data_IF_261152840788
#
_entry.id   IF_261152840788
#
_cell.length_a   1.000
_cell.length_b   1.000
_cell.length_c   1.000
_cell.angle_alpha   90.00
_cell.angle_beta   90.00
_cell.angle_gamma   90.00
#
_symmetry.space_group_name_H-M   'P 1'
#
loop_
_entity.id
_entity.type
_entity.pdbx_description
1 polymer ?
#
# COMPACT_ATOMS: atom_id res chain seq x y z
N UNK A 1 -55.88 -9.30 -6.80
CA UNK A 1 -54.84 -10.09 -5.41
C UNK A 1 -53.48 -9.47 -6.29
N UNK A 2 -53.38 -8.33 -5.54
CA UNK A 2 -51.94 -7.23 -5.67
C UNK A 2 -51.20 -8.47 -4.95
N UNK A 3 -49.89 -8.27 -5.11
CA UNK A 3 -48.53 -8.97 -4.36
C UNK A 3 -47.88 -8.07 -4.03
N UNK A 4 -47.94 -7.84 -2.72
CA UNK A 4 -47.23 -6.77 -1.97
C UNK A 4 -45.22 -6.85 -2.40
N UNK A 5 -45.04 -5.83 -2.91
CA UNK A 5 -43.18 -5.67 -2.86
C UNK A 5 -43.01 -5.64 -1.69
N UNK A 6 -42.26 -6.47 -0.87
CA UNK A 6 -41.57 -5.77 0.31
C UNK A 6 -40.09 -5.02 -0.26
N UNK A 7 -40.08 -3.86 -0.14
CA UNK A 7 -39.00 -2.97 -0.08
C UNK A 7 -38.09 -2.76 1.79
N UNK A 8 -37.28 -3.66 1.90
CA UNK A 8 -36.35 -3.49 3.29
C UNK A 8 -35.30 -2.35 2.93
N UNK A 9 -35.86 -1.39 3.28
CA UNK A 9 -34.78 -0.39 3.86
C UNK A 9 -34.28 -0.45 4.73
N UNK A 10 -32.56 0.12 4.59
CA UNK A 10 -31.10 0.05 5.20
C UNK A 10 -31.55 0.96 6.47
N UNK A 11 -30.54 0.49 7.40
CA UNK A 11 -30.56 1.46 8.72
C UNK A 11 -30.21 2.85 8.31
N UNK A 12 -29.50 3.16 7.72
CA UNK A 12 -29.34 4.44 7.11
C UNK A 12 -30.08 5.40 6.83
N UNK A 13 -31.27 5.09 5.86
CA UNK A 13 -32.50 6.03 5.64
C UNK A 13 -33.78 5.85 6.47
N UNK A 14 -33.79 5.17 7.15
CA UNK A 14 -34.19 4.88 8.52
C UNK A 14 -34.48 6.10 9.82
N UNK A 15 -32.92 6.58 9.95
CA UNK A 15 -32.21 7.43 10.11
C UNK A 15 -32.57 8.89 9.84
N UNK A 16 -32.18 9.00 8.46
CA UNK A 16 -32.78 10.62 7.97
C UNK A 16 -34.01 10.73 8.36
N UNK A 17 -35.10 9.69 8.34
CA UNK A 17 -36.54 10.18 7.99
C UNK A 17 -36.76 10.87 9.17
N UNK A 18 -36.22 9.89 10.47
CA UNK A 18 -36.39 10.27 11.81
C UNK A 18 -36.17 11.53 12.50
N UNK A 19 -34.98 12.26 11.65
CA UNK A 19 -34.49 13.31 11.82
C UNK A 19 -35.38 14.71 11.02
N UNK A 20 -35.95 14.37 9.99
CA UNK A 20 -37.39 15.31 9.75
C UNK A 20 -38.56 15.76 10.25
N UNK A 21 -39.17 13.85 10.61
CA UNK A 21 -40.39 14.75 11.58
C UNK A 21 -39.92 15.28 12.93
N UNK A 22 -38.84 15.50 13.41
CA UNK A 22 -38.60 15.87 14.65
C UNK A 22 -38.67 17.60 14.10
N UNK A 23 -37.95 18.36 13.08
CA UNK A 23 -38.29 19.76 12.56
C UNK A 23 -39.28 20.23 12.10
N UNK A 24 -40.41 19.32 11.70
CA UNK A 24 -41.83 19.78 11.62
C UNK A 24 -43.07 19.48 12.69
N UNK A 25 -42.42 19.05 13.45
CA UNK A 25 -43.28 19.03 14.87
C UNK A 25 -43.40 20.62 15.54
N UNK A 26 -42.26 21.58 15.51
CA UNK A 26 -42.09 22.65 16.05
C UNK A 26 -42.73 23.79 15.08
N UNK A 27 -43.20 23.41 14.11
CA UNK A 27 -43.62 24.65 13.33
C UNK A 27 -45.06 25.05 13.51
N UNK A 28 -46.05 23.89 13.97
CA UNK A 28 -47.37 23.91 14.17
C UNK A 28 -48.04 24.15 15.39
N UNK A 29 -47.97 24.56 16.29
CA UNK A 29 -48.77 24.70 17.01
C UNK A 29 -48.89 26.56 17.48
N UNK A 30 -49.29 27.32 17.55
CA UNK A 30 -50.23 28.27 18.19
C UNK A 30 -50.84 29.72 17.33
N UNK A 31 -51.71 29.21 16.94
CA UNK A 31 -52.79 30.79 16.23
C UNK A 31 -53.97 29.88 16.91
N UNK A 32 -54.09 30.75 17.93
CA UNK A 32 -55.52 31.30 18.99
C UNK A 32 -55.06 32.84 19.39
N UNK A 33 -55.97 33.38 18.51
CA UNK A 33 -56.47 35.24 19.11
C UNK A 33 -56.44 34.88 20.47
N UNK A 34 -56.21 36.28 21.32
CA UNK A 34 -57.41 37.12 21.99
C UNK A 34 -56.41 38.34 22.36
N UNK A 35 -57.33 39.43 21.92
CA UNK A 35 -57.64 40.76 22.47
C UNK A 35 -56.55 41.85 22.93
N UNK A 36 -56.82 43.02 22.08
CA UNK A 36 -56.71 44.08 22.23
C UNK A 36 -56.51 44.91 23.65
N UNK A 37 -55.61 45.43 24.39
CA UNK A 37 -54.94 46.00 25.01
C UNK A 37 -53.80 46.42 25.54
N UNK A 38 -52.90 47.51 25.75
CA UNK A 38 -51.98 47.25 26.73
C UNK A 38 -50.57 48.22 25.88
N UNK A 39 -50.49 49.28 26.27
CA UNK A 39 -48.47 50.12 26.02
C UNK A 39 -47.93 49.02 25.97
N UNK A 40 -47.19 49.30 25.02
CA UNK A 40 -45.66 48.57 25.18
C UNK A 40 -44.66 48.93 26.44
N UNK A 41 -44.24 48.20 27.82
CA UNK A 41 -43.20 48.51 28.12
C UNK A 41 -41.85 47.79 27.54
N UNK A 42 -41.22 48.67 27.07
CA UNK A 42 -39.42 48.01 26.96
C UNK A 42 -39.45 47.93 28.38
N UNK A 43 -39.16 46.58 28.50
CA UNK A 43 -37.88 46.24 29.63
C UNK A 43 -36.56 46.45 29.23
N UNK A 44 -36.03 47.27 29.87
CA UNK A 44 -34.63 47.55 28.92
C UNK A 44 -33.99 46.67 30.32
N UNK A 45 -33.80 45.11 29.70
CA UNK A 45 -32.57 44.75 29.72
C UNK A 45 -31.17 45.87 29.56
N UNK A 46 -30.25 45.91 30.93
CA UNK A 46 -29.43 47.03 31.13
C UNK A 46 -28.22 46.18 30.77
N UNK A 47 -28.43 44.80 30.04
CA UNK A 47 -27.11 43.73 29.47
C UNK A 47 -26.87 44.71 28.21
N UNK A 48 -25.69 44.89 27.85
CA UNK A 48 -25.89 44.72 25.87
C UNK A 48 -26.18 44.02 24.90
N UNK A 49 -26.95 44.21 24.06
CA UNK A 49 -26.57 43.18 23.22
C UNK A 49 -25.49 42.84 22.72
N UNK A 50 -24.99 41.48 22.00
CA UNK A 50 -23.94 41.32 21.50
C UNK A 50 -23.52 42.34 19.97
N UNK A 51 -24.39 42.85 19.51
CA UNK A 51 -24.54 43.58 18.53
C UNK A 51 -24.54 44.83 19.24
N UNK A 52 -24.45 45.78 20.06
CA UNK A 52 -24.07 46.83 20.97
C UNK A 52 -22.50 46.98 21.09
N UNK A 53 -21.52 45.83 21.17
CA UNK A 53 -20.20 45.70 22.05
C UNK A 53 -19.30 46.10 20.51
N UNK A 54 -19.03 47.10 20.41
CA UNK A 54 -17.89 47.51 19.45
C UNK A 54 -16.31 46.76 19.39
N UNK A 55 -16.56 46.04 18.41
CA UNK A 55 -15.22 44.66 18.57
C UNK A 55 -14.28 45.47 17.80
N UNK A 56 -13.46 45.08 18.81
CA UNK A 56 -11.66 45.74 18.42
C UNK A 56 -11.35 45.33 16.74
N UNK A 57 -10.83 46.84 15.96
CA UNK A 57 -10.45 46.25 14.97
C UNK A 57 -9.48 45.45 14.65
N UNK A 58 -8.59 45.12 15.40
CA UNK A 58 -7.44 43.84 15.59
C UNK A 58 -8.64 42.23 15.21
N UNK A 59 -9.67 42.11 15.54
CA UNK A 59 -10.57 40.88 16.15
C UNK A 59 -11.49 41.17 14.38
N UNK A 60 -11.75 42.29 14.12
CA UNK A 60 -12.12 41.88 12.61
C UNK A 60 -11.34 42.32 11.41
N UNK A 61 -9.69 42.32 11.51
CA UNK A 61 -8.56 42.13 10.59
C UNK A 61 -8.47 40.69 10.87
N UNK A 62 -8.29 39.74 12.02
CA UNK A 62 -7.90 38.21 11.78
C UNK A 62 -9.20 37.53 11.79
N UNK A 63 -10.19 37.84 11.67
CA UNK A 63 -11.44 37.27 10.80
C UNK A 63 -11.38 37.42 9.41
N UNK A 64 -11.19 38.54 8.82
CA UNK A 64 -11.11 38.83 7.61
C UNK A 64 -9.58 37.57 7.13
N UNK A 65 -8.50 37.80 8.19
CA UNK A 65 -7.57 37.25 7.09
C UNK A 65 -7.66 35.69 7.25
N UNK A 66 -8.57 34.89 8.77
CA UNK A 66 -9.06 33.58 8.61
C UNK A 66 -9.84 33.34 7.29
N UNK A 67 -10.49 34.13 6.93
CA UNK A 67 -11.48 33.66 6.30
C UNK A 67 -10.97 33.97 5.07
N UNK A 68 -9.51 34.22 4.38
CA UNK A 68 -9.54 34.75 3.60
C UNK A 68 -8.58 33.05 3.29
N UNK A 69 -7.60 32.96 4.26
CA UNK A 69 -7.07 31.66 5.02
C UNK A 69 -7.94 30.04 4.28
N UNK A 70 -9.28 30.37 5.20
CA UNK A 70 -10.18 29.68 4.75
C UNK A 70 -10.65 29.03 3.38
N UNK A 71 -11.00 30.18 2.66
CA UNK A 71 -11.34 30.13 1.22
C UNK A 71 -10.08 29.68 0.30
N UNK A 72 -8.97 30.42 0.12
CA UNK A 72 -7.71 29.71 -0.01
C UNK A 72 -7.51 27.97 0.41
N UNK A 73 -7.45 27.46 1.36
CA UNK A 73 -7.57 26.30 1.62
C UNK A 73 -8.20 25.20 1.16
N UNK A 74 -10.33 25.81 1.25
CA UNK A 74 -10.81 25.64 0.56
C UNK A 74 -10.72 25.17 -0.96
N UNK A 75 -10.51 25.84 -1.90
CA UNK A 75 -10.58 25.90 -3.16
C UNK A 75 -8.94 25.21 -3.31
N UNK A 76 -7.96 24.86 -2.75
CA UNK A 76 -6.91 23.80 -2.78
C UNK A 76 -7.25 22.47 -2.51
N UNK A 77 -8.10 22.12 -1.58
CA UNK A 77 -8.53 21.02 -0.94
C UNK A 77 -9.75 20.56 -2.23
N UNK A 78 -10.10 21.36 -3.09
CA UNK A 78 -11.06 20.93 -4.03
C UNK A 78 -10.04 20.64 -5.43
N UNK A 79 -9.46 21.37 -5.60
CA UNK A 79 -8.25 21.02 -7.10
C UNK A 79 -7.67 20.07 -6.55
N UNK A 80 -6.76 19.79 -5.25
CA UNK A 80 -6.50 18.27 -4.95
C UNK A 80 -7.35 17.07 -4.99
N UNK A 81 -8.88 16.97 -4.33
CA UNK A 81 -9.66 15.92 -4.58
C UNK A 81 -10.20 15.80 -6.30
N UNK A 82 -10.18 16.91 -6.94
CA UNK A 82 -10.53 16.54 -8.37
C UNK A 82 -8.94 16.08 -8.96
N UNK A 83 -7.39 16.32 -8.89
CA UNK A 83 -6.26 15.74 -9.20
C UNK A 83 -6.09 14.31 -9.06
N UNK A 84 -6.78 14.07 -7.21
CA UNK A 84 -6.83 12.59 -7.39
C UNK A 84 -7.77 11.96 -7.66
N UNK A 85 -8.99 12.60 -7.60
CA UNK A 85 -9.84 11.34 -8.70
C UNK A 85 -9.63 11.06 -10.04
N UNK A 86 -8.71 11.98 -10.66
CA UNK A 86 -8.21 12.00 -11.86
C UNK A 86 -7.18 10.69 -11.88
N UNK A 87 -5.86 10.69 -10.81
CA UNK A 87 -5.01 10.13 -10.58
C UNK A 87 -5.60 8.63 -10.30
N UNK A 88 -6.70 8.29 -9.48
CA UNK A 88 -7.16 7.03 -9.26
C UNK A 88 -7.93 6.31 -10.16
N UNK A 89 -8.31 7.22 -11.08
CA UNK A 89 -8.73 6.34 -12.36
C UNK A 89 -7.35 6.13 -13.39
N UNK A 90 -6.72 6.81 -13.77
CA UNK A 90 -5.22 6.21 -14.19
C UNK A 90 -4.88 5.45 -13.21
N UNK A 91 -4.63 5.13 -12.34
CA UNK A 91 -4.01 3.97 -11.28
C UNK A 91 -4.84 2.64 -11.65
N UNK A 92 -6.00 2.86 -11.63
CA UNK A 92 -7.29 1.50 -12.02
C UNK A 92 -6.69 0.70 -13.21
N UNK A 93 -6.76 1.62 -14.15
CA UNK A 93 -6.94 1.01 -15.67
C UNK A 93 -5.11 0.54 -15.85
N UNK A 94 -4.37 1.05 -15.14
CA UNK A 94 -2.74 0.50 -14.88
C UNK A 94 -2.98 -0.59 -14.55
N UNK A 95 -3.68 -1.05 -13.49
CA UNK A 95 -3.54 -2.06 -12.57
C UNK A 95 -4.23 -3.37 -13.24
N UNK A 96 -5.47 -2.94 -14.10
CA UNK A 96 -6.02 -3.47 -14.87
C UNK A 96 -4.93 -3.92 -15.80
N UNK A 97 -4.20 -3.19 -16.52
CA UNK A 97 -3.36 -3.98 -17.41
C UNK A 97 -2.28 -4.62 -16.90
N UNK A 98 -1.65 -4.36 -15.96
CA UNK A 98 -0.44 -5.16 -15.60
C UNK A 98 -1.26 -6.79 -15.15
N UNK A 99 -2.33 -6.96 -14.72
CA UNK A 99 -3.22 -8.10 -14.57
C UNK A 99 -3.72 -9.02 -15.92
N UNK A 100 -4.12 -8.20 -16.72
CA UNK A 100 -3.97 -8.86 -18.03
C UNK A 100 -3.08 -9.27 -18.57
N UNK A 101 -1.77 -8.33 -18.27
CA UNK A 101 -0.54 -8.76 -19.02
C UNK A 101 0.10 -10.20 -18.22
N UNK A 102 -0.47 -9.97 -17.13
CA UNK A 102 0.24 -11.45 -16.06
C UNK A 102 -0.36 -12.83 -16.74
N UNK A 103 -1.91 -12.69 -16.53
CA UNK A 103 -2.46 -13.56 -17.05
C UNK A 103 -2.25 -14.21 -18.71
N UNK A 104 -2.17 -12.91 -19.81
CA UNK A 104 -1.41 -13.39 -20.88
C UNK A 104 -0.30 -14.17 -21.02
N UNK A 105 0.90 -13.78 -20.66
CA UNK A 105 1.90 -13.96 -20.02
C UNK A 105 1.83 -15.82 -19.82
N UNK A 106 0.78 -15.80 -18.67
CA UNK A 106 0.82 -17.09 -18.21
C UNK A 106 0.30 -17.81 -19.39
N UNK A 107 -0.54 -17.69 -19.73
CA UNK A 107 -1.57 -18.29 -21.00
C UNK A 107 -0.36 -18.57 -21.75
N UNK A 108 0.51 -17.97 -22.59
CA UNK A 108 1.32 -17.77 -23.63
C UNK A 108 2.52 -18.84 -23.37
N UNK A 109 2.71 -19.18 -21.95
CA UNK A 109 3.72 -20.02 -21.00
C UNK A 109 3.28 -21.79 -21.78
N UNK A 110 2.07 -21.56 -21.11
CA UNK A 110 0.81 -22.88 -21.43
C UNK A 110 1.34 -23.18 -22.58
N UNK A 111 0.89 -22.10 -23.89
CA UNK A 111 0.29 -22.31 -25.02
C UNK A 111 1.72 -22.76 -25.92
N UNK A 112 2.97 -22.32 -25.77
CA UNK A 112 4.19 -22.70 -26.10
C UNK A 112 4.36 -24.30 -25.69
N UNK A 113 4.23 -24.81 -24.83
CA UNK A 113 4.53 -25.74 -23.94
C UNK A 113 3.83 -26.56 -24.85
N UNK A 114 2.42 -26.67 -25.07
CA UNK A 114 1.43 -27.54 -25.78
C UNK A 114 1.58 -27.79 -27.27
N UNK A 115 2.27 -26.84 -27.97
CA UNK A 115 2.50 -26.79 -29.06
C UNK A 115 3.54 -27.61 -29.30
N UNK A 116 4.72 -26.93 -28.51
CA UNK A 116 6.19 -27.82 -28.26
C UNK A 116 6.09 -29.31 -28.42
N UNK A 117 4.54 -29.70 -27.33
CA UNK A 117 4.62 -30.99 -27.34
C UNK A 117 3.62 -31.42 -28.25
N UNK A 118 3.05 -30.80 -29.65
CA UNK A 118 1.95 -31.88 -30.43
C UNK A 118 3.26 -31.68 -31.30
N UNK A 119 4.70 -30.90 -32.01
CA UNK A 119 5.38 -30.95 -32.61
C UNK A 119 6.80 -31.71 -32.41
N UNK A 120 6.46 -32.44 -31.30
CA UNK A 120 7.66 -33.32 -30.69
C UNK A 120 8.46 -33.02 -30.23
N UNK A 121 8.98 -31.34 -30.26
CA UNK A 121 10.08 -30.76 -29.67
C UNK A 121 9.84 -30.32 -28.45
N UNK A 122 11.06 -29.93 -27.77
CA UNK A 122 10.92 -29.32 -25.77
C UNK A 122 11.08 -27.69 -26.00
N UNK A 123 9.88 -27.40 -25.07
CA UNK A 123 9.59 -26.00 -24.57
C UNK A 123 11.00 -25.76 -23.50
N UNK A 124 12.14 -24.82 -23.30
CA UNK A 124 12.56 -24.36 -22.43
C UNK A 124 12.16 -23.37 -22.25
N UNK A 125 11.68 -22.81 -20.78
CA UNK A 125 11.47 -21.58 -20.55
C UNK A 125 12.55 -21.02 -20.03
N UNK A 126 12.57 -19.51 -20.24
CA UNK A 126 13.50 -18.48 -19.80
C UNK A 126 13.93 -18.36 -18.26
N UNK A 127 14.86 -18.29 -18.16
CA UNK A 127 15.98 -17.85 -16.71
C UNK A 127 15.12 -16.78 -16.08
N UNK A 128 14.72 -16.73 -15.02
CA UNK A 128 14.09 -16.23 -14.28
C UNK A 128 15.24 -14.55 -13.74
N UNK A 129 14.49 -13.71 -13.71
CA UNK A 129 15.67 -12.51 -13.59
C UNK A 129 15.36 -12.29 -12.45
N UNK A 130 14.51 -13.11 -11.38
CA UNK A 130 14.44 -12.00 -10.11
C UNK A 130 14.55 -13.31 -9.03
N UNK A 131 15.55 -12.52 -8.25
CA UNK A 131 15.87 -13.71 -6.86
C UNK A 131 15.10 -12.65 -5.69
N UNK A 132 14.71 -13.92 -4.50
CA UNK A 132 14.55 -13.22 -3.19
C UNK A 132 15.76 -13.59 -2.13
N UNK A 133 16.02 -12.94 -1.63
CA UNK A 133 17.13 -13.78 -0.89
C UNK A 133 17.07 -13.68 0.39
N UNK A 134 16.77 -14.92 1.20
CA UNK A 134 16.78 -14.32 3.02
C UNK A 134 18.00 -15.09 3.61
N UNK A 135 18.18 -14.32 4.51
CA UNK A 135 19.10 -14.66 5.77
C UNK A 135 19.17 -15.71 6.78
N UNK A 136 19.49 -16.70 6.54
CA UNK A 136 18.77 -18.14 7.80
C UNK A 136 20.03 -17.94 8.85
N UNK A 137 21.53 -17.74 8.73
CA UNK A 137 22.32 -17.73 9.71
C UNK A 137 22.93 -16.54 10.30
N UNK A 138 23.05 -16.38 11.37
CA UNK A 138 23.31 -15.35 12.38
C UNK A 138 24.80 -14.47 12.04
N UNK A 139 24.94 -13.82 12.99
CA UNK A 139 26.43 -12.90 12.22
C UNK A 139 27.45 -13.00 13.22
N UNK A 140 27.47 -14.41 13.84
CA UNK A 140 28.91 -15.12 14.94
C UNK A 140 29.59 -16.31 13.29
N UNK A 141 30.79 -16.30 13.55
CA UNK A 141 31.68 -16.73 12.92
C UNK A 141 31.54 -16.50 11.56
N UNK A 142 31.57 -15.44 10.95
CA UNK A 142 31.44 -15.26 9.36
C UNK A 142 32.94 -14.97 9.31
N UNK A 143 33.69 -15.38 8.25
CA UNK A 143 34.68 -15.18 7.52
C UNK A 143 34.32 -13.40 6.45
N UNK A 144 35.52 -12.56 6.61
CA UNK A 144 35.24 -10.83 6.43
C UNK A 144 34.65 -11.04 4.93
N UNK A 145 35.11 -11.59 4.30
CA UNK A 145 34.75 -11.69 2.30
C UNK A 145 33.21 -12.36 2.38
N UNK A 146 32.69 -13.16 2.94
CA UNK A 146 31.24 -13.78 3.16
C UNK A 146 30.51 -12.25 4.13
N UNK A 147 30.86 -11.59 4.72
CA UNK A 147 30.34 -10.85 5.67
C UNK A 147 30.21 -9.50 5.12
N UNK A 148 31.25 -9.20 4.10
CA UNK A 148 30.95 -7.76 3.16
C UNK A 148 29.86 -7.95 2.12
N UNK A 149 29.71 -9.62 1.91
CA UNK A 149 29.00 -9.56 0.45
C UNK A 149 27.82 -9.46 1.50
N UNK A 150 27.29 -10.12 2.37
CA UNK A 150 25.94 -9.80 2.94
C UNK A 150 25.84 -8.25 3.32
N UNK A 151 26.89 -7.36 3.68
CA UNK A 151 26.20 -6.22 4.10
C UNK A 151 25.99 -5.81 2.38
N UNK A 152 26.69 -5.54 1.27
CA UNK A 152 26.55 -5.34 -0.10
C UNK A 152 24.96 -5.73 -0.46
N UNK A 153 24.43 -6.78 -0.21
CA UNK A 153 22.89 -7.37 -0.29
C UNK A 153 21.89 -6.75 0.82
N UNK A 154 22.24 -5.99 1.95
CA UNK A 154 22.02 -5.57 2.86
C UNK A 154 21.29 -6.30 4.17
N UNK A 155 21.74 -7.53 4.28
CA UNK A 155 21.23 -8.85 4.62
C UNK A 155 21.88 -8.25 5.98
N UNK A 156 21.76 -7.51 6.90
CA UNK A 156 22.72 -7.27 7.98
C UNK A 156 21.97 -8.11 9.48
N UNK A 157 21.06 -8.58 9.85
CA UNK A 157 20.03 -9.05 10.43
C UNK A 157 19.44 -10.98 9.60
N UNK A 158 19.24 -11.59 10.98
CA UNK A 158 18.67 -12.65 10.62
C UNK A 158 17.38 -12.42 10.18
N UNK A 159 16.78 -13.29 9.27
CA UNK A 159 15.90 -13.70 8.77
C UNK A 159 15.41 -11.81 7.61
N UNK A 160 16.54 -11.32 7.66
CA UNK A 160 15.99 -10.19 6.64
C UNK A 160 15.72 -10.88 5.16
N UNK A 161 14.82 -10.30 4.38
CA UNK A 161 14.44 -10.42 2.72
C UNK A 161 14.89 -9.27 1.97
N UNK A 162 15.42 -9.68 0.67
CA UNK A 162 16.24 -8.89 -0.20
C UNK A 162 15.36 -9.45 -1.76
N UNK A 163 15.51 -8.35 -2.63
CA UNK A 163 15.13 -8.63 -3.54
C UNK A 163 16.16 -8.20 -4.25
N UNK A 164 16.64 -9.82 -5.10
CA UNK A 164 17.83 -9.00 -6.25
C UNK A 164 17.50 -9.21 -7.69
N UNK A 165 18.20 -8.31 -8.39
CA UNK A 165 18.25 -8.64 -9.58
C UNK A 165 19.62 -10.14 -10.59
N UNK A 166 19.09 -11.03 -10.46
CA UNK A 166 20.32 -12.10 -11.51
C UNK A 166 20.81 -10.92 -12.55
N UNK A 167 21.68 -11.28 -12.80
CA UNK A 167 23.06 -11.25 -13.33
C UNK A 167 23.95 -12.28 -12.95
N UNK A 168 25.33 -12.44 -14.15
CA UNK A 168 26.15 -13.85 -13.57
C UNK A 168 27.31 -12.61 -12.25
N UNK A 169 27.50 -11.84 -11.85
CA UNK A 169 27.84 -11.03 -11.17
C UNK A 169 27.20 -11.27 -9.44
N UNK A 170 25.93 -11.04 -9.66
CA UNK A 170 25.30 -11.32 -8.61
C UNK A 170 25.29 -13.04 -8.09
N UNK A 171 25.06 -13.90 -9.28
CA UNK A 171 25.05 -14.74 -9.23
C UNK A 171 26.42 -15.60 -8.31
N UNK A 172 27.34 -15.14 -8.99
CA UNK A 172 29.36 -15.35 -7.71
C UNK A 172 28.80 -14.53 -6.88
N UNK A 173 28.38 -14.05 -6.73
CA UNK A 173 28.35 -13.18 -5.31
C UNK A 173 27.30 -14.76 -4.20
N UNK A 174 26.49 -14.79 -4.83
CA UNK A 174 25.54 -15.39 -4.43
C UNK A 174 26.11 -16.45 -3.64
N UNK A 175 26.76 -17.87 -4.63
CA UNK A 175 27.45 -18.70 -4.47
C UNK A 175 28.36 -18.34 -3.26
N UNK A 176 29.04 -17.63 -2.91
CA UNK A 176 30.02 -17.37 -1.91
C UNK A 176 29.28 -17.59 -0.59
N UNK A 177 27.95 -16.29 -0.35
CA UNK A 177 27.22 -16.77 0.39
C UNK A 177 26.34 -17.52 0.52
N UNK A 178 26.34 -18.47 0.05
CA UNK A 178 25.33 -19.45 0.34
C UNK A 178 24.76 -20.38 1.81
N UNK A 179 26.50 -20.16 2.43
CA UNK A 179 26.34 -21.14 3.35
C UNK A 179 25.71 -20.20 4.48
N UNK A 180 25.05 -19.16 3.94
CA UNK A 180 24.18 -18.19 5.33
C UNK A 180 22.87 -17.67 4.55
N UNK A 181 22.73 -18.03 3.54
CA UNK A 181 21.28 -17.71 2.62
C UNK A 181 20.44 -18.61 2.91
N UNK A 182 19.08 -18.24 1.87
CA UNK A 182 18.34 -19.13 1.24
C UNK A 182 17.89 -18.51 0.36
N UNK A 183 17.90 -19.14 -1.31
CA UNK A 183 17.23 -18.03 -1.99
C UNK A 183 16.73 -18.77 -3.37
N UNK A 184 16.20 -17.80 -4.03
CA UNK A 184 14.89 -18.76 -5.00
C UNK A 184 14.26 -17.33 -5.96
N UNK A 185 13.06 -18.65 -6.36
CA UNK A 185 12.30 -17.60 -7.37
C UNK A 185 10.90 -17.10 -6.69
N UNK A 186 10.87 -15.96 -6.41
CA UNK A 186 9.41 -15.27 -5.98
C UNK A 186 8.56 -15.73 -7.14
N UNK A 187 7.10 -16.14 -6.90
CA UNK A 187 6.25 -15.71 -7.52
C UNK A 187 5.26 -14.34 -7.04
N UNK A 188 4.46 -14.10 -8.09
CA UNK A 188 3.76 -12.61 -8.11
C UNK A 188 2.97 -12.39 -7.11
N UNK A 189 1.96 -13.53 -6.56
CA UNK A 189 1.41 -13.89 -5.21
C UNK A 189 2.21 -13.38 -3.88
N UNK A 190 3.75 -13.98 -3.82
CA UNK A 190 4.83 -14.05 -2.70
C UNK A 190 5.21 -12.49 -2.82
N UNK A 191 5.81 -11.89 -3.66
CA UNK A 191 6.01 -10.36 -4.35
C UNK A 191 5.11 -9.47 -3.75
N UNK A 192 3.79 -9.83 -4.20
CA UNK A 192 2.54 -8.66 -3.63
C UNK A 192 2.39 -8.53 -2.42
N UNK A 193 2.12 -9.96 -1.63
CA UNK A 193 2.03 -10.19 -0.18
C UNK A 193 3.35 -9.28 0.64
N UNK A 194 4.34 -9.96 -0.11
CA UNK A 194 5.65 -9.06 1.11
C UNK A 194 5.24 -7.53 0.73
N UNK A 195 4.88 -6.64 -0.57
CA UNK A 195 5.04 -5.33 -0.32
C UNK A 195 4.18 -5.01 0.43
N UNK A 196 2.89 -5.77 0.35
CA UNK A 196 1.25 -5.39 1.00
C UNK A 196 1.81 -5.60 2.86
N UNK A 197 2.16 -6.62 2.76
CA UNK A 197 2.49 -6.67 4.78
C UNK A 197 3.34 -5.78 5.66
N UNK A 198 4.57 -6.24 4.15
CA UNK A 198 6.01 -5.87 5.29
C UNK A 198 6.99 -5.00 4.49
N UNK A 199 6.06 -4.15 3.36
CA UNK A 199 6.72 -3.34 3.01
C UNK A 199 6.79 -1.79 3.37
N UNK A 200 8.62 -1.66 3.29
CA UNK A 200 8.53 -0.33 4.22
C UNK A 200 9.61 0.87 3.25
N UNK A 201 9.13 1.54 2.78
CA UNK A 201 10.01 2.58 2.51
C UNK A 201 10.89 3.64 2.96
N UNK A 202 12.51 3.56 1.90
CA UNK A 202 13.08 4.41 2.38
C UNK A 202 12.96 6.13 2.29
N UNK A 203 12.53 6.74 2.80
CA UNK A 203 12.07 7.87 2.77
C UNK A 203 13.10 8.68 3.64
N UNK A 204 14.24 9.46 2.96
CA UNK A 204 14.95 10.68 3.57
C UNK A 204 15.95 9.47 5.29
N UNK A 205 16.40 8.28 4.80
CA UNK A 205 16.90 7.74 5.12
C UNK A 205 16.27 6.81 6.46
N UNK A 206 14.81 7.32 6.17
CA UNK A 206 13.99 6.99 7.83
C UNK A 206 13.29 5.72 7.30
N UNK A 207 12.66 4.42 8.21
CA UNK A 207 11.84 3.30 7.58
C UNK A 207 10.22 4.25 8.02
N UNK A 208 9.73 3.95 6.80
CA UNK A 208 8.29 4.17 6.50
C UNK A 208 7.43 3.30 6.31
N UNK A 209 6.42 3.04 7.23
CA UNK A 209 4.92 1.93 6.18
C UNK A 209 5.00 2.48 4.80
N UNK A 210 4.67 1.81 4.25
CA UNK A 210 4.03 1.94 2.82
C UNK A 210 2.82 2.13 3.53
N UNK A 211 1.48 2.97 3.70
CA UNK A 211 0.45 3.21 3.70
C UNK A 211 -0.25 3.52 2.85
N UNK A 212 0.31 4.76 1.90
CA UNK A 212 -0.32 5.94 1.39
C UNK A 212 0.76 5.92 -0.32
N UNK A 213 0.27 5.79 -0.98
CA UNK A 213 0.80 5.99 -2.74
C UNK A 213 1.31 7.18 -2.81
N UNK A 214 1.09 8.26 -2.25
CA UNK A 214 1.84 9.69 -2.22
C UNK A 214 2.96 9.32 -1.31
N UNK A 215 3.69 8.26 -0.54
CA UNK A 215 5.14 7.91 -0.22
C UNK A 215 5.75 7.65 -1.55
N UNK A 216 5.13 6.96 -2.51
CA UNK A 216 5.53 6.07 -3.44
C UNK A 216 5.98 7.11 -4.59
N UNK A 217 5.07 8.02 -4.56
CA UNK A 217 4.96 8.81 -6.02
C UNK A 217 5.56 10.04 -5.24
N UNK A 218 6.11 10.92 -4.04
CA UNK A 218 7.10 11.59 -4.04
C UNK A 218 8.64 11.02 -3.77
N UNK A 219 9.02 9.88 -4.32
CA UNK A 219 9.90 9.29 -3.85
C UNK A 219 10.43 8.54 -5.51
N UNK A 220 9.89 8.03 -6.14
CA UNK A 220 9.58 7.24 -7.39
C UNK A 220 9.37 7.76 -8.68
N UNK A 221 8.29 8.97 -8.34
CA UNK A 221 7.43 9.71 -9.12
C UNK A 221 8.05 10.20 -10.40
N UNK A 222 9.30 10.36 -10.31
CA UNK A 222 9.96 10.81 -11.60
C UNK A 222 10.61 9.32 -12.36
N UNK A 223 10.26 8.52 -12.04
CA UNK A 223 10.50 7.39 -12.61
C UNK A 223 9.11 6.44 -12.98
N UNK A 224 8.21 7.04 -12.95
CA UNK A 224 6.51 6.90 -13.50
C UNK A 224 5.80 5.79 -12.59
N UNK A 225 6.86 5.43 -11.65
CA UNK A 225 6.55 4.96 -9.98
C UNK A 225 5.30 5.50 -9.48
N UNK A 226 4.15 5.60 -9.64
CA UNK A 226 2.61 5.93 -8.65
C UNK A 226 2.36 5.58 -7.84
N UNK A 227 2.27 4.63 -7.99
CA UNK A 227 1.53 3.83 -6.90
C UNK A 227 2.04 1.85 -6.49
N UNK A 228 1.40 1.46 -5.67
CA UNK A 228 2.23 -0.05 -5.24
C UNK A 228 1.96 -0.98 -5.96
N UNK A 229 1.16 -0.79 -7.05
CA UNK A 229 0.69 -1.77 -8.01
C UNK A 229 2.25 -1.64 -9.63
N UNK A 230 2.36 -0.33 -9.55
CA UNK A 230 3.42 0.06 -10.30
C UNK A 230 4.67 -0.32 -9.43
N UNK A 231 5.32 -0.12 -8.24
CA UNK A 231 6.29 -0.86 -7.68
C UNK A 231 6.21 -2.39 -7.82
N UNK A 232 4.94 -3.52 -7.63
CA UNK A 232 4.96 -4.86 -7.79
C UNK A 232 5.39 -5.29 -9.18
N UNK A 233 5.00 -4.38 -9.90
CA UNK A 233 5.07 -4.73 -11.48
C UNK A 233 6.93 -4.70 -11.88
N UNK A 234 7.24 -3.32 -11.49
CA UNK A 234 8.75 -2.84 -11.53
C UNK A 234 9.42 -3.81 -10.95
N UNK A 235 9.04 -4.61 -9.77
CA UNK A 235 10.19 -5.46 -9.30
C UNK A 235 10.11 -6.55 -9.79
N UNK A 236 8.89 -7.07 -10.45
CA UNK A 236 8.32 -8.60 -10.53
C UNK A 236 9.04 -8.58 -12.29
N UNK A 237 8.64 -8.12 -12.96
CA UNK A 237 9.44 -7.53 -14.46
C UNK A 237 10.72 -7.59 -14.56
N UNK A 238 11.28 -6.79 -13.69
CA UNK A 238 12.70 -6.34 -13.29
C UNK A 238 12.89 -5.21 -14.11
N UNK A 239 12.03 -4.11 -14.78
CA UNK A 239 11.97 -3.24 -15.44
C UNK A 239 13.33 -2.47 -14.99
N UNK A 240 13.65 -0.99 -16.16
CA UNK A 240 14.65 -0.64 -16.13
C UNK A 240 14.96 0.27 -14.80
N UNK A 241 14.13 0.62 -14.11
CA UNK A 241 14.07 0.99 -12.76
C UNK A 241 14.29 0.57 -11.31
N UNK A 242 14.47 -0.80 -11.82
CA UNK A 242 14.52 -1.84 -10.89
C UNK A 242 15.69 -1.95 -9.61
N UNK A 243 16.77 -0.82 -9.81
CA UNK A 243 17.54 -0.43 -9.11
C UNK A 243 16.84 0.28 -8.01
N UNK A 244 16.16 1.67 -8.48
CA UNK A 244 15.71 2.64 -8.03
C UNK A 244 14.90 1.79 -6.83
N UNK A 245 14.09 1.31 -7.52
CA UNK A 245 12.66 0.46 -6.60
C UNK A 245 13.25 -0.40 -5.62
N UNK A 246 14.24 -1.31 -6.16
CA UNK A 246 14.67 -2.06 -4.75
C UNK A 246 15.45 -1.70 -3.78
N UNK A 247 15.90 -0.45 -4.48
CA UNK A 247 17.17 0.37 -3.10
C UNK A 247 15.88 1.43 -1.95
N UNK A 248 14.66 1.78 -2.68
CA UNK A 248 13.36 2.58 -2.33
C UNK A 248 13.04 1.48 -1.15
N UNK A 249 12.70 -0.19 -1.48
CA UNK A 249 12.55 -0.73 -0.64
C UNK A 249 13.22 -1.21 0.15
N UNK A 250 13.23 -0.76 2.11
CA UNK A 250 13.77 -1.44 2.83
C UNK A 250 13.59 -3.05 2.75
N UNK A 251 15.12 -3.72 3.76
CA UNK A 251 15.32 -4.91 3.34
C UNK A 251 14.13 -5.55 5.18
N UNK A 252 12.87 -6.36 4.23
CA UNK A 252 12.11 -6.76 4.75
C UNK A 252 12.33 -7.53 5.83
N UNK A 253 12.31 -7.02 7.10
CA UNK A 253 12.02 -8.02 8.20
C UNK A 253 10.99 -9.10 8.26
N UNK A 254 11.12 -10.26 8.22
CA UNK A 254 10.86 -11.52 8.80
C UNK A 254 10.69 -12.03 9.55
N UNK A 255 9.71 -12.64 10.02
CA UNK A 255 9.34 -13.56 11.19
C UNK A 255 9.86 -15.02 11.11
N UNK A 256 10.81 -16.12 12.07
CA UNK A 256 10.80 -17.30 11.92
C UNK A 256 9.68 -18.18 11.31
N UNK A 257 10.04 -18.73 10.71
CA UNK A 257 9.19 -19.50 9.94
C UNK A 257 7.81 -20.53 10.58
N UNK A 258 6.60 -20.69 10.45
CA UNK A 258 5.97 -21.05 11.10
C UNK A 258 5.80 -22.83 11.37
N UNK A 259 5.95 -23.55 11.94
CA UNK A 259 6.03 -24.70 11.73
C UNK A 259 7.81 -25.19 12.12
N UNK A 260 8.86 -23.88 11.93
CA UNK A 260 10.28 -24.01 12.23
C UNK A 260 11.15 -24.34 10.71
N UNK A 261 12.37 -24.21 11.04
CA UNK A 261 13.41 -24.85 10.08
C UNK A 261 13.17 -26.42 10.23
N UNK A 262 13.33 -26.77 8.97
CA UNK A 262 14.19 -28.22 9.12
C UNK A 262 14.96 -28.73 10.22
N UNK A 263 14.71 -30.07 10.69
CA UNK A 263 15.84 -30.02 11.72
C UNK A 263 17.19 -30.03 11.78
N UNK A 264 17.75 -29.91 10.20
CA UNK A 264 19.26 -29.88 9.66
C UNK A 264 19.52 -28.84 8.86
N UNK A 265 18.85 -27.25 9.66
CA UNK A 265 18.62 -25.87 8.77
C UNK A 265 19.88 -25.26 8.42
N UNK A 266 21.19 -26.10 8.52
CA UNK A 266 21.97 -25.23 8.46
C UNK A 266 22.94 -26.22 6.89
N UNK A 267 22.51 -27.28 6.20
CA UNK A 267 22.73 -28.25 5.03
C UNK A 267 22.47 -27.54 4.47
N UNK A 268 22.85 -27.34 3.12
CA UNK A 268 22.14 -27.36 1.43
C UNK A 268 20.93 -27.87 1.29
N UNK A 269 20.04 -27.36 0.66
CA UNK A 269 18.31 -27.68 0.59
C UNK A 269 18.06 -29.40 -0.01
N UNK A 270 19.26 -29.59 -1.08
CA UNK A 270 19.22 -30.46 -1.95
C UNK A 270 19.44 -31.99 -0.63
N UNK A 271 20.15 -31.17 0.16
CA UNK A 271 20.59 -32.50 1.31
C UNK A 271 19.70 -32.52 2.48
N UNK A 272 17.87 -31.94 2.48
CA UNK A 272 17.09 -31.67 3.29
C UNK A 272 17.68 -30.95 4.33
N UNK A 273 18.72 -29.79 4.28
CA UNK A 273 18.41 -28.49 4.88
C UNK A 273 17.24 -27.16 4.07
N UNK A 274 18.02 -26.29 4.56
CA UNK A 274 17.14 -24.73 4.44
C UNK A 274 18.19 -23.90 3.41
N UNK A 275 19.83 -23.95 3.89
CA UNK A 275 20.50 -23.46 2.75
C UNK A 275 20.58 -23.16 1.06
N UNK A 276 21.07 -22.36 0.44
CA UNK A 276 21.24 -22.32 -0.80
C UNK A 276 20.00 -21.99 -1.81
N UNK A 277 20.35 -22.15 -3.23
CA UNK A 277 19.08 -22.41 -3.93
C UNK A 277 17.76 -22.87 -4.19
N UNK A 278 16.45 -22.86 -3.69
CA UNK A 278 15.25 -23.68 -3.67
C UNK A 278 14.45 -23.60 -4.64
N UNK A 279 15.14 -22.48 -5.61
CA UNK A 279 13.96 -22.57 -7.03
C UNK A 279 12.78 -22.48 -6.19
N UNK A 280 11.40 -22.61 -7.11
CA UNK A 280 10.17 -22.30 -6.41
C UNK A 280 9.77 -22.41 -5.17
N UNK A 281 10.62 -23.42 -4.56
CA UNK A 281 10.13 -23.73 -3.18
C UNK A 281 10.61 -22.57 -2.14
N UNK A 282 11.14 -21.87 -2.51
CA UNK A 282 11.51 -20.43 -1.98
C UNK A 282 10.01 -19.99 -1.49
N UNK A 283 8.84 -20.14 -2.28
CA UNK A 283 7.78 -19.25 -1.97
C UNK A 283 7.17 -19.92 -0.90
N UNK A 284 7.08 -21.00 -0.15
CA UNK A 284 6.25 -22.35 0.45
C UNK A 284 6.88 -21.21 2.28
N UNK A 285 8.64 -21.10 2.03
CA UNK A 285 9.69 -20.51 2.99
C UNK A 285 8.88 -19.40 3.44
N UNK A 286 8.35 -18.48 2.27
CA UNK A 286 8.49 -16.66 2.34
C UNK A 286 6.96 -16.62 2.92
N UNK A 287 6.01 -17.71 2.94
CA UNK A 287 4.54 -17.75 3.50
C UNK A 287 4.23 -18.22 4.82
N UNK A 288 5.32 -18.64 4.97
CA UNK A 288 5.54 -19.03 6.50
C UNK A 288 6.21 -18.17 7.16
N UNK A 289 7.31 -17.42 6.86
CA UNK A 289 7.59 -16.27 7.40
C UNK A 289 6.98 -15.10 6.74
N UNK A 290 5.62 -14.61 6.73
CA UNK A 290 5.03 -14.02 6.56
C UNK A 290 3.75 -13.33 6.93
#
# INVERSE_FOLDING_TARGET
MLRAVHQSWTLSEVFLLRECRALAAILTRRSSTQVVCGTTTNLSRSVPTADQILIPETLLKKRKSQEKARAERTTELEKKKKAQKEKRGVIFKRAEKYVKEYRDVEREKIRLARLSKQDGSFYIPAEDKLVFVVRIKGINKIAPKPRKILQLLRLLQINNGVFVRMTKATLEMLKVVEPWIAYGYPNLKTVRELIYKRGYGKVEKQRIALTDNAIIETSLGKYGIVCMEDLIHEIFTVGPNFKQAANFLWPFKLSNPTGGFRTRKFRHFVEGGDLGNREDKINALIRQMN
#
